data_IF_699304938303
#
_entry.id   IF_699304938303
#
_cell.length_a   1.000
_cell.length_b   1.000
_cell.length_c   1.000
_cell.angle_alpha   90.00
_cell.angle_beta   90.00
_cell.angle_gamma   90.00
#
_symmetry.space_group_name_H-M   'P 1'
#
loop_
_entity.id
_entity.type
_entity.pdbx_description
1 polymer ?
#
# COMPACT_ATOMS: atom_id res chain seq x y z
N UNK A 1 14.24 2.02 -11.74
CA UNK A 1 13.43 0.54 -12.21
C UNK A 1 12.28 0.71 -11.79
N UNK A 2 11.52 0.14 -13.17
CA UNK A 2 10.02 0.70 -13.08
C UNK A 2 9.41 -0.68 -12.73
N UNK A 3 8.63 -0.79 -11.79
CA UNK A 3 7.25 -2.18 -11.68
C UNK A 3 5.81 -1.78 -11.48
N UNK A 4 5.19 -2.27 -12.36
CA UNK A 4 3.82 -2.29 -12.44
C UNK A 4 2.92 -3.18 -12.05
N UNK A 5 2.05 -3.41 -11.43
CA UNK A 5 0.96 -4.27 -11.17
C UNK A 5 -0.44 -3.80 -11.31
N UNK A 6 -0.91 -5.23 -10.92
CA UNK A 6 -3.15 -4.24 -11.05
C UNK A 6 -3.17 -6.06 -10.83
N UNK A 7 -4.90 -5.88 -10.58
CA UNK A 7 -5.62 -7.10 -10.19
C UNK A 7 -6.83 -6.36 -9.11
N UNK A 8 -7.53 -7.27 -8.91
CA UNK A 8 -8.74 -7.53 -8.31
C UNK A 8 -8.42 -8.36 -7.05
N UNK A 9 -9.65 -7.79 -5.88
CA UNK A 9 -9.30 -8.10 -4.39
C UNK A 9 -10.73 -8.15 -3.80
N UNK A 10 -11.14 -8.98 -3.60
CA UNK A 10 -12.53 -8.93 -3.02
C UNK A 10 -12.29 -9.07 -1.48
N UNK A 11 -13.40 -8.06 -0.39
CA UNK A 11 -13.07 -7.96 0.54
C UNK A 11 -14.30 -8.08 1.42
N UNK A 12 -14.74 -8.59 2.05
CA UNK A 12 -15.78 -9.10 2.84
C UNK A 12 -15.81 -8.12 3.94
N UNK A 13 -16.24 -7.14 3.25
CA UNK A 13 -16.92 -5.51 4.24
C UNK A 13 -17.57 -4.83 3.50
N UNK A 14 -18.52 -3.99 3.50
CA UNK A 14 -19.73 -3.39 3.04
C UNK A 14 -18.64 -2.20 2.44
N UNK A 15 -19.58 -1.96 0.97
CA UNK A 15 -18.61 -0.35 0.68
C UNK A 15 -18.67 0.53 2.00
N UNK A 16 -19.32 1.07 2.15
CA UNK A 16 -19.15 2.33 3.06
C UNK A 16 -18.22 1.50 4.25
N UNK A 17 -17.79 0.64 4.83
CA UNK A 17 -16.93 0.50 5.65
C UNK A 17 -15.53 0.27 5.34
N UNK A 18 -15.46 -0.43 3.74
CA UNK A 18 -13.94 -0.42 3.12
C UNK A 18 -13.99 1.48 2.74
N UNK A 19 -14.59 1.98 2.66
CA UNK A 19 -14.38 3.75 2.02
C UNK A 19 -14.05 4.42 3.15
N UNK A 20 -14.82 4.25 4.21
CA UNK A 20 -13.68 4.61 5.48
C UNK A 20 -12.47 4.26 5.77
N UNK A 21 -12.50 2.88 5.79
CA UNK A 21 -11.17 2.24 6.07
C UNK A 21 -9.87 2.86 5.37
N UNK A 22 -10.15 2.92 4.29
CA UNK A 22 -9.17 3.39 3.14
C UNK A 22 -8.87 4.50 3.31
N UNK A 23 -9.81 5.59 2.99
CA UNK A 23 -9.66 7.23 3.92
C UNK A 23 -9.41 7.56 5.06
N UNK A 24 -9.06 6.51 5.70
CA UNK A 24 -8.22 6.35 7.45
C UNK A 24 -6.83 6.40 7.44
N UNK A 25 -6.28 7.50 7.63
CA UNK A 25 -4.68 7.76 7.58
C UNK A 25 -3.98 6.47 8.07
N UNK A 26 -3.96 6.48 9.43
CA UNK A 26 -3.33 5.58 10.64
C UNK A 26 -4.29 4.07 9.87
N UNK A 27 -5.35 3.96 9.90
CA UNK A 27 -5.39 2.70 9.31
C UNK A 27 -4.90 2.40 8.18
N UNK A 28 -4.59 2.65 6.98
CA UNK A 28 -3.76 2.91 5.73
C UNK A 28 -2.62 2.59 6.57
N UNK A 29 -1.69 3.26 7.09
CA UNK A 29 -0.36 3.22 7.21
C UNK A 29 -0.02 1.72 7.93
N UNK A 30 -0.89 1.42 9.20
CA UNK A 30 -0.90 0.33 9.35
C UNK A 30 -0.86 -1.02 8.81
N UNK A 31 -1.75 -0.88 7.47
CA UNK A 31 -1.51 -1.83 6.60
C UNK A 31 -0.40 -2.44 5.43
N UNK A 32 0.47 -1.54 6.01
CA UNK A 32 1.60 -1.53 5.26
C UNK A 32 2.47 -2.84 5.50
N UNK A 33 3.37 -4.06 5.11
CA UNK A 33 3.62 -5.16 5.64
C UNK A 33 5.13 -4.33 6.36
N UNK A 34 5.22 -5.58 7.46
CA UNK A 34 6.23 -4.85 8.33
C UNK A 34 6.57 -3.41 9.07
N UNK A 35 5.44 -2.87 9.31
CA UNK A 35 5.37 -1.56 9.84
C UNK A 35 5.52 -1.35 11.22
N UNK A 36 6.15 -0.83 11.93
CA UNK A 36 6.81 -0.68 13.47
C UNK A 36 6.19 0.30 13.95
N UNK A 37 5.76 1.41 12.97
CA UNK A 37 5.79 3.08 13.29
C UNK A 37 4.82 3.59 12.83
N UNK A 38 3.67 4.40 13.09
CA UNK A 38 2.82 5.26 12.09
C UNK A 38 2.57 6.83 12.99
N UNK A 39 2.91 7.51 12.23
CA UNK A 39 2.44 8.98 12.57
C UNK A 39 1.46 9.34 11.79
N UNK A 40 -0.05 9.97 11.73
CA UNK A 40 -0.45 11.16 11.13
C UNK A 40 -0.55 12.49 11.39
N UNK A 41 -0.24 13.04 10.02
CA UNK A 41 -0.16 14.14 10.08
C UNK A 41 -0.94 15.23 9.88
N UNK A 42 -1.78 14.68 9.04
CA UNK A 42 -3.23 15.26 8.48
C UNK A 42 -4.65 14.45 8.26
N UNK A 43 -5.51 14.31 8.03
CA UNK A 43 -6.81 13.80 7.76
C UNK A 43 -6.62 13.20 5.88
N UNK A 44 -5.09 14.00 5.44
CA UNK A 44 -4.67 12.60 4.14
C UNK A 44 -3.12 12.56 4.54
N UNK A 45 -2.82 12.53 5.10
CA UNK A 45 -1.21 12.38 5.12
C UNK A 45 -1.00 11.60 6.60
N UNK A 46 0.12 10.60 6.10
CA UNK A 46 0.78 9.71 7.43
C UNK A 46 2.24 9.31 7.12
N UNK A 47 2.81 8.83 7.82
CA UNK A 47 3.90 8.55 7.59
C UNK A 47 4.30 7.26 8.72
N UNK A 48 4.79 6.65 7.84
CA UNK A 48 5.26 4.56 8.70
C UNK A 48 6.62 4.59 8.57
N UNK A 49 7.14 3.62 9.29
CA UNK A 49 8.39 3.10 9.29
C UNK A 49 8.11 1.42 9.15
N UNK A 50 8.86 1.09 7.82
CA UNK A 50 9.05 -0.12 8.22
C UNK A 50 9.88 -1.28 8.02
N UNK A 51 10.27 -2.27 8.03
CA UNK A 51 11.34 -3.38 7.80
C UNK A 51 11.62 -3.62 6.69
N UNK A 52 12.46 -3.74 6.01
CA UNK A 52 13.13 -4.42 4.67
C UNK A 52 13.79 -5.28 4.80
N UNK A 53 13.31 -6.22 3.93
CA UNK A 53 14.96 -7.18 3.71
C UNK A 53 14.74 -8.14 2.95
N UNK A 54 15.15 -7.46 1.19
CA UNK A 54 15.17 -7.88 0.17
C UNK A 54 16.93 -7.97 -0.32
N UNK A 55 17.21 -9.01 -0.39
CA UNK A 55 18.45 -9.82 -0.83
C UNK A 55 19.50 -8.98 0.56
N UNK A 56 21.05 -8.03 0.44
CA UNK A 56 21.49 -7.82 1.16
C UNK A 56 20.98 -6.11 1.65
N UNK A 57 19.98 -6.11 1.08
CA UNK A 57 18.83 -4.57 1.77
C UNK A 57 18.59 -4.65 2.98
N UNK A 58 19.06 -4.29 3.78
CA UNK A 58 18.05 -4.84 5.22
C UNK A 58 18.62 -3.74 6.07
N UNK A 59 17.04 -3.15 6.98
CA UNK A 59 17.16 -2.20 8.15
C UNK A 59 15.71 -1.79 7.75
N UNK A 60 15.58 -0.35 7.72
CA UNK A 60 14.00 0.45 7.87
C UNK A 60 14.11 1.56 6.59
N UNK A 61 12.82 1.43 6.16
CA UNK A 61 12.09 2.92 5.41
C UNK A 61 11.56 3.38 6.26
N UNK A 62 12.05 4.63 5.90
CA UNK A 62 10.84 5.70 6.27
C UNK A 62 9.95 6.20 5.03
N UNK A 63 8.04 5.71 5.10
CA UNK A 63 7.54 6.14 3.91
C UNK A 63 6.63 7.50 4.57
N UNK A 64 6.55 7.79 3.11
CA UNK A 64 5.21 8.90 3.44
C UNK A 64 4.16 8.84 2.56
N UNK A 65 3.00 8.50 3.16
CA UNK A 65 1.87 8.48 1.82
C UNK A 65 0.99 9.46 1.88
N UNK A 66 0.51 9.95 0.76
CA UNK A 66 -0.45 11.12 1.09
C UNK A 66 -2.13 10.18 0.32
N UNK A 67 -3.07 10.24 0.77
CA UNK A 67 -4.03 9.86 0.09
C UNK A 67 -4.56 10.84 -0.70
N UNK A 68 -5.63 10.44 -1.52
CA UNK A 68 -6.18 11.06 -2.56
C UNK A 68 -7.81 10.92 -2.67
N UNK A 69 -8.68 10.68 -2.10
CA UNK A 69 -9.54 10.34 -2.07
C UNK A 69 -10.78 11.61 -3.35
N UNK A 70 -11.17 10.44 -4.26
CA UNK A 70 -11.98 10.97 -4.73
C UNK A 70 -13.97 11.28 -4.44
N UNK A 71 -14.27 12.53 -4.95
CA UNK A 71 -15.29 12.68 -4.24
C UNK A 71 -16.83 11.98 -4.56
N UNK A 72 -16.20 10.69 -5.59
CA UNK A 72 -17.65 10.33 -5.69
C UNK A 72 -17.70 9.01 -4.45
N UNK A 73 -16.13 8.76 -3.40
CA UNK A 73 -16.44 8.03 -3.01
C UNK A 73 -16.13 6.30 -3.27
N UNK A 74 -15.62 6.98 -4.37
CA UNK A 74 -15.35 5.18 -5.21
C UNK A 74 -14.45 5.06 -5.48
N UNK A 75 -13.21 5.68 -5.78
CA UNK A 75 -11.91 5.55 -5.60
C UNK A 75 -10.49 6.66 -4.74
N UNK A 76 -10.10 5.82 -4.82
CA UNK A 76 -8.95 6.29 -3.33
C UNK A 76 -7.63 5.66 -4.34
N UNK A 77 -6.94 7.14 -4.31
CA UNK A 77 -5.50 7.09 -4.97
C UNK A 77 -4.79 7.32 -4.17
N UNK A 78 -3.21 6.73 -4.09
CA UNK A 78 -1.87 6.93 -2.74
C UNK A 78 -0.60 7.52 -3.60
N UNK A 79 -0.46 8.59 -3.22
CA UNK A 79 1.01 8.90 -3.69
C UNK A 79 1.70 8.02 -2.24
N UNK A 80 2.96 7.68 -2.58
CA UNK A 80 3.86 6.82 -1.66
C UNK A 80 5.70 7.08 -1.91
N UNK A 81 6.01 8.00 -1.30
CA UNK A 81 7.96 7.65 -1.17
C UNK A 81 8.50 7.42 -0.21
N UNK A 82 8.72 6.40 0.36
CA UNK A 82 10.25 5.71 0.63
C UNK A 82 11.43 5.88 0.31
N UNK A 83 11.87 5.59 1.52
CA UNK A 83 13.71 5.52 1.41
C UNK A 83 14.38 5.19 2.63
N UNK A 84 15.57 4.76 2.25
CA UNK A 84 16.53 4.09 3.34
C UNK A 84 17.77 3.70 3.02
N UNK A 85 18.72 4.02 3.90
CA UNK A 85 20.56 3.64 3.33
C UNK A 85 20.86 3.51 1.67
N UNK A 86 20.60 5.30 1.19
CA UNK A 86 20.73 5.86 -0.06
C UNK A 86 19.75 4.67 -0.90
N UNK A 87 18.79 4.18 -0.67
CA UNK A 87 17.50 3.76 -1.59
C UNK A 87 16.57 4.73 -1.74
N UNK A 88 16.00 4.93 -2.53
CA UNK A 88 14.27 5.47 -2.91
C UNK A 88 13.35 4.87 -3.55
N UNK A 89 11.80 4.67 -3.26
CA UNK A 89 10.98 4.08 -3.81
C UNK A 89 9.87 5.08 -3.78
N UNK A 90 9.19 5.77 -5.09
CA UNK A 90 8.53 5.89 -5.39
C UNK A 90 7.12 5.47 -5.71
N UNK A 91 6.18 5.58 -5.38
CA UNK A 91 4.88 4.72 -5.83
C UNK A 91 3.88 5.73 -5.98
N UNK A 92 2.73 5.20 -6.97
CA UNK A 92 1.17 5.51 -7.09
C UNK A 92 0.80 4.85 -6.97
N UNK A 93 -0.42 4.11 -6.29
CA UNK A 93 -1.57 3.47 -6.63
C UNK A 93 -3.00 3.43 -6.35
N UNK A 94 -3.79 2.97 -7.13
CA UNK A 94 -4.97 3.68 -6.70
C UNK A 94 -6.54 2.19 -7.17
N UNK A 95 -7.03 2.58 -6.24
CA UNK A 95 -8.57 1.55 -6.29
C UNK A 95 -10.07 2.05 -6.93
N UNK A 96 -10.39 1.38 -7.43
CA UNK A 96 -11.65 1.66 -7.75
C UNK A 96 -12.84 0.44 -6.34
N UNK A 97 -13.79 1.34 -5.60
CA UNK A 97 -14.53 0.68 -4.66
C UNK A 97 -15.57 -0.13 -5.72
N UNK A 98 -15.90 -1.21 -5.76
CA UNK A 98 -17.33 -1.57 -6.68
C UNK A 98 -18.30 -2.09 -5.35
N UNK A 99 -19.43 -2.72 -5.52
CA UNK A 99 -20.09 -3.08 -4.40
C UNK A 99 -20.32 -4.50 -4.99
N UNK A 100 -19.99 -5.27 -4.39
CA UNK A 100 -19.96 -6.92 -5.21
C UNK A 100 -20.97 -7.86 -4.65
N UNK A 101 -22.33 -7.09 -3.98
CA UNK A 101 -22.98 -7.48 -3.36
C UNK A 101 -23.10 -8.65 -1.65
N UNK A 102 -24.19 -8.82 -0.95
CA UNK A 102 -23.80 -9.75 -0.29
C UNK A 102 -22.52 -9.28 0.74
N UNK A 103 -22.99 -7.46 0.95
CA UNK A 103 -21.96 -7.10 2.12
C UNK A 103 -20.39 -7.16 1.69
N UNK A 104 -19.98 -7.45 0.32
CA UNK A 104 -18.56 -7.46 0.15
C UNK A 104 -18.55 -6.50 -0.94
N UNK A 105 -17.01 -6.15 -0.84
CA UNK A 105 -16.54 -4.84 -1.64
C UNK A 105 -15.31 -5.73 -2.42
N UNK A 106 -15.43 -5.91 -4.17
CA UNK A 106 -14.03 -5.81 -4.73
C UNK A 106 -13.68 -4.10 -5.40
N UNK A 107 -12.15 -4.50 -5.07
CA UNK A 107 -10.93 -3.36 -4.96
C UNK A 107 -10.76 -4.05 -6.48
N UNK A 108 -10.68 -2.93 -7.35
CA UNK A 108 -9.93 -3.03 -8.92
C UNK A 108 -8.57 -2.16 -8.11
N UNK A 109 -7.69 -2.87 -8.37
CA UNK A 109 -6.32 -1.59 -8.08
C UNK A 109 -5.08 -1.82 -9.30
N UNK A 110 -4.81 -0.41 -9.23
CA UNK A 110 -3.36 -0.61 -10.13
C UNK A 110 -2.46 0.36 -9.35
N UNK A 111 -0.80 -0.11 -9.30
CA UNK A 111 0.36 0.30 -8.75
C UNK A 111 1.29 0.42 -10.26
N UNK A 112 2.29 1.90 -9.18
CA UNK A 112 3.36 1.60 -10.29
C UNK A 112 4.80 2.36 -9.67
N UNK A 113 5.70 1.48 -8.97
CA UNK A 113 6.93 1.61 -8.37
C UNK A 113 8.18 2.66 -9.19
N UNK A 114 8.70 3.29 -8.76
CA UNK A 114 10.01 3.58 -9.68
C UNK A 114 11.14 3.03 -8.37
N UNK A 115 12.03 2.35 -8.27
CA UNK A 115 13.11 1.95 -7.21
C UNK A 115 14.35 2.32 -7.78
N UNK A 116 15.10 3.10 -6.34
CA UNK A 116 16.59 4.01 -7.42
C UNK A 116 17.77 3.38 -5.93
N UNK A 117 18.98 3.55 -6.38
CA UNK A 117 20.03 2.77 -5.17
C UNK A 117 19.70 1.69 -4.93
N UNK A 118 20.59 0.68 -3.84
CA UNK A 118 20.96 -0.35 -3.67
C UNK A 118 19.79 -1.46 -3.69
N UNK A 119 18.31 -1.00 -3.80
CA UNK A 119 17.55 -1.62 -3.54
C UNK A 119 17.42 -2.11 -5.24
N UNK A 120 17.43 -1.21 -5.72
CA UNK A 120 17.61 -1.46 -7.15
C UNK A 120 18.41 -2.65 -8.28
N UNK A 121 19.40 -2.48 -7.43
CA UNK A 121 20.39 -3.46 -7.73
C UNK A 121 20.44 -4.84 -7.71
N UNK A 122 19.29 -5.25 -6.69
CA UNK A 122 19.00 -6.63 -5.97
C UNK A 122 18.27 -7.39 -7.77
N UNK A 123 18.16 -6.60 -8.60
CA UNK A 123 17.56 -6.91 -9.94
C UNK A 123 15.53 -7.24 -9.91
N UNK A 124 15.59 -7.24 -10.65
CA UNK A 124 14.22 -7.14 -11.29
C UNK A 124 13.72 -8.37 -10.94
N UNK A 125 14.32 -9.60 -11.17
CA UNK A 125 13.18 -11.08 -11.12
C UNK A 125 13.37 -11.17 -9.02
N UNK A 126 13.80 -10.33 -8.51
CA UNK A 126 14.33 -10.89 -6.51
C UNK A 126 12.75 -9.32 -6.57
N UNK A 127 13.17 -8.09 -6.78
CA UNK A 127 12.00 -7.00 -6.70
C UNK A 127 10.65 -7.32 -7.25
N UNK A 128 11.06 -7.94 -8.44
CA UNK A 128 9.25 -8.49 -8.94
C UNK A 128 8.44 -9.50 -7.52
N UNK A 129 9.06 -10.49 -7.30
CA UNK A 129 8.96 -11.93 -6.24
C UNK A 129 8.56 -11.12 -5.31
N UNK A 130 9.28 -10.31 -4.28
CA UNK A 130 9.33 -9.35 -3.02
C UNK A 130 8.19 -8.44 -3.08
N UNK A 131 7.77 -7.71 -4.40
CA UNK A 131 6.50 -6.75 -4.93
C UNK A 131 5.48 -7.56 -4.55
N UNK A 132 5.38 -9.15 -5.17
CA UNK A 132 4.00 -9.44 -5.05
C UNK A 132 3.90 -10.17 -3.68
N UNK A 133 5.20 -10.42 -3.45
CA UNK A 133 4.84 -10.88 -2.05
C UNK A 133 4.01 -10.06 -0.76
N UNK A 134 4.04 -8.51 -0.82
CA UNK A 134 4.28 -7.39 -0.35
C UNK A 134 2.69 -7.19 -0.61
N UNK A 135 2.57 -7.23 -1.30
CA UNK A 135 0.93 -6.84 -2.21
C UNK A 135 -0.13 -7.76 -1.55
N UNK A 136 0.62 -8.81 -1.49
CA UNK A 136 -0.80 -10.00 -0.46
C UNK A 136 -0.55 -9.79 0.86
N UNK A 137 0.65 -8.91 1.33
CA UNK A 137 0.40 -9.72 2.92
C UNK A 137 -0.40 -8.04 3.01
N UNK A 138 -0.33 -6.77 1.92
CA UNK A 138 -0.95 -5.94 2.61
C UNK A 138 -2.65 -6.06 2.37
N UNK A 139 -3.04 -6.27 1.01
CA UNK A 139 -4.79 -6.92 1.52
C UNK A 139 -4.91 -7.90 2.36
N UNK A 140 -4.01 -9.10 2.89
CA UNK A 140 -4.65 -9.81 4.26
C UNK A 140 -4.52 -8.54 5.27
N UNK A 141 -3.64 -7.45 5.70
CA UNK A 141 -3.75 -6.74 6.76
C UNK A 141 -4.73 -6.11 6.72
N UNK A 142 -5.76 -5.43 5.45
CA UNK A 142 -6.95 -4.91 4.98
C UNK A 142 -7.90 -5.92 5.31
N UNK A 143 -7.84 -7.33 5.15
CA UNK A 143 -9.11 -7.83 5.05
C UNK A 143 -9.22 -8.30 7.13
N UNK A 144 -7.76 -8.41 7.38
CA UNK A 144 -7.70 -9.08 8.76
C UNK A 144 -8.44 -7.66 9.77
N UNK A 145 -8.20 -6.65 9.30
CA UNK A 145 -8.71 -5.38 10.21
C UNK A 145 -10.14 -4.79 9.84
N UNK A 146 -10.24 -5.33 8.94
CA UNK A 146 -11.73 -4.98 8.67
C UNK A 146 -12.76 -6.11 8.91
N UNK A 147 -12.31 -7.19 9.11
CA UNK A 147 -12.98 -8.70 9.71
C UNK A 147 -12.64 -9.02 10.98
N UNK A 148 -12.23 -8.33 11.66
CA UNK A 148 -12.11 -8.31 13.04
C UNK A 148 -13.00 -7.80 14.05
#
# INVERSE_FOLDING_TARGET
MNLQYSGEETIPAALGSVWTFVTDPEKVGRCFPEVIDVTVRDPTHVDATVKVGVGPVRGTFKIKVELLPASSKRRIDLKISGGGFGSAVDMTAGADLVDAGAGATLLKWSGQAEARGPIAAVGGRVLDAQAQKLIAQAFGNVRQQLTA
#
